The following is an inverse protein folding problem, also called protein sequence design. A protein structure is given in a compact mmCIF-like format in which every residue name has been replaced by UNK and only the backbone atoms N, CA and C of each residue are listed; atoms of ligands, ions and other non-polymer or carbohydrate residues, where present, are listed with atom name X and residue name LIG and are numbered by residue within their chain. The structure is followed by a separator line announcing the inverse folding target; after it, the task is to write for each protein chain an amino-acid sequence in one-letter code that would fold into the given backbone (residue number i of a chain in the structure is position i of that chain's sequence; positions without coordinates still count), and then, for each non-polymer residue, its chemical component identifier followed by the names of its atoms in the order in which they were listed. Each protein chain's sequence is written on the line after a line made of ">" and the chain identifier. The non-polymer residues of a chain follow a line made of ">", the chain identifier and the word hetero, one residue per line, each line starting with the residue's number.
data_IF_623815759985
#
_entry.id   IF_623815759985
#
_cell.length_a   1.000
_cell.length_b   1.000
_cell.length_c   1.000
_cell.angle_alpha   90.00
_cell.angle_beta   90.00
_cell.angle_gamma   90.00
#
_symmetry.space_group_name_H-M   'P 1'
#
loop_
_entity.id
_entity.type
_entity.pdbx_description
1 polymer ?
#
# COMPACT_ATOMS: atom_id res chain seq x y z
N UNK A 1 -8.54 9.69 12.69
CA UNK A 1 -7.44 8.89 11.99
C UNK A 1 -7.71 9.62 10.43
N UNK A 2 -6.67 9.95 9.70
CA UNK A 2 -6.85 10.22 8.60
C UNK A 2 -7.15 9.25 7.43
N UNK A 3 -7.64 8.89 6.36
CA UNK A 3 -7.47 8.14 5.44
C UNK A 3 -6.73 8.52 3.92
N UNK A 4 -5.40 6.98 4.05
CA UNK A 4 -4.97 6.86 2.57
C UNK A 4 -5.22 6.41 1.51
N UNK A 5 -5.27 6.47 0.17
CA UNK A 5 -4.59 5.02 -0.32
C UNK A 5 -3.77 5.12 -0.90
N UNK A 6 -2.97 3.80 -1.07
CA UNK A 6 -2.02 3.05 -1.71
C UNK A 6 -1.93 2.79 -2.22
N UNK A 7 -1.62 3.03 -3.66
CA UNK A 7 -1.58 2.75 -5.23
C UNK A 7 -0.01 1.83 -5.67
N UNK A 8 0.12 0.72 -6.16
CA UNK A 8 1.16 -0.14 -6.38
C UNK A 8 1.05 -1.14 -7.74
N UNK A 9 1.68 -1.97 -7.36
CA UNK A 9 1.89 -3.36 -8.46
C UNK A 9 2.43 -4.21 -7.51
N UNK A 10 1.63 -5.42 -7.94
CA UNK A 10 1.36 -6.26 -7.12
C UNK A 10 2.19 -7.65 -8.64
N UNK A 11 2.90 -8.21 -8.02
CA UNK A 11 3.78 -8.88 -9.51
C UNK A 11 3.50 -9.66 -9.91
N UNK A 12 3.02 -10.89 -8.88
CA UNK A 12 2.70 -12.36 -9.05
C UNK A 12 1.54 -12.17 -8.20
N UNK A 13 -0.06 -12.70 -8.19
CA UNK A 13 -1.41 -13.19 -7.68
C UNK A 13 -1.38 -14.67 -8.05
N UNK A 14 -2.02 -15.33 -6.82
CA UNK A 14 -2.75 -16.68 -7.32
C UNK A 14 -2.76 -17.34 -8.90
N UNK A 15 -3.28 -15.85 -9.57
CA UNK A 15 -3.29 -16.68 -11.03
C UNK A 15 -1.97 -16.30 -11.93
N UNK A 16 -1.08 -16.29 -11.21
CA UNK A 16 0.30 -15.85 -11.92
C UNK A 16 0.40 -14.80 -13.07
N UNK A 17 -0.66 -13.52 -12.46
CA UNK A 17 -0.52 -12.14 -13.58
C UNK A 17 -0.03 -11.21 -12.23
N UNK A 18 0.64 -9.98 -12.90
CA UNK A 18 0.69 -8.71 -12.46
C UNK A 18 -0.33 -7.85 -12.55
N UNK A 19 -0.76 -7.24 -11.78
CA UNK A 19 -1.68 -5.82 -11.86
C UNK A 19 -1.44 -5.03 -10.83
N UNK A 20 -2.09 -3.87 -11.32
CA UNK A 20 -2.17 -2.68 -10.42
C UNK A 20 -2.86 -2.56 -9.21
N UNK A 21 -2.84 -2.26 -8.44
CA UNK A 21 -3.61 -2.26 -6.88
C UNK A 21 -3.76 -1.00 -6.20
N UNK A 22 -5.33 -0.88 -5.46
CA UNK A 22 -5.02 0.13 -4.37
C UNK A 22 -5.52 -0.28 -3.25
N UNK A 23 -4.92 0.32 -2.26
CA UNK A 23 -5.66 -0.20 -1.15
C UNK A 23 -5.94 1.10 0.02
N UNK A 24 -6.72 1.11 1.20
CA UNK A 24 -7.05 1.78 1.91
C UNK A 24 -6.37 1.76 3.04
N UNK A 25 -5.79 2.55 3.50
CA UNK A 25 -5.17 2.56 5.02
C UNK A 25 -5.77 3.70 5.86
N UNK A 26 -5.82 3.55 7.15
CA UNK A 26 -6.20 3.99 8.48
C UNK A 26 -4.85 4.90 9.02
N UNK A 27 -4.55 6.11 9.18
CA UNK A 27 -3.13 7.22 9.95
C UNK A 27 -3.04 8.14 10.61
N UNK A 28 -2.25 8.24 11.56
CA UNK A 28 -2.57 9.53 11.54
C UNK A 28 -1.58 10.73 10.62
N UNK A 29 -1.00 10.22 9.85
CA UNK A 29 0.43 10.92 8.78
C UNK A 29 0.75 9.99 7.96
N UNK A 30 1.24 10.78 6.94
CA UNK A 30 2.43 10.44 6.09
C UNK A 30 3.33 9.50 6.85
N UNK A 31 3.93 10.17 7.35
CA UNK A 31 5.35 9.48 8.07
C UNK A 31 5.30 8.70 8.89
N UNK A 32 4.28 8.40 9.78
CA UNK A 32 3.31 6.62 10.34
C UNK A 32 3.23 6.00 8.77
N UNK A 33 3.00 5.75 7.70
CA UNK A 33 2.74 5.26 6.66
C UNK A 33 4.07 4.61 5.99
N UNK A 34 4.70 5.68 5.96
CA UNK A 34 6.21 5.56 5.18
C UNK A 34 7.22 4.83 6.16
N UNK A 35 7.39 5.47 7.50
CA UNK A 35 9.07 4.23 8.36
C UNK A 35 7.68 2.94 8.17
N UNK A 36 5.90 2.55 8.36
CA UNK A 36 6.01 1.27 8.09
C UNK A 36 6.28 0.19 6.81
N UNK A 37 6.07 1.07 5.66
CA UNK A 37 6.53 0.77 4.52
C UNK A 37 8.20 0.33 4.17
N UNK A 38 9.16 1.59 5.09
CA UNK A 38 10.25 1.60 4.62
C UNK A 38 10.93 0.24 5.70
N UNK A 39 10.47 0.02 7.10
CA UNK A 39 10.63 -1.04 7.90
C UNK A 39 10.62 -2.47 7.32
N UNK A 40 9.21 -2.69 5.80
CA UNK A 40 8.91 -3.92 5.30
C UNK A 40 9.74 -3.29 3.71
N UNK A 41 10.70 -2.77 3.74
CA UNK A 41 11.56 -2.27 1.85
C UNK A 41 10.37 -1.89 1.40
N UNK A 42 9.43 -1.39 1.51
CA UNK A 42 8.70 -0.30 0.16
C UNK A 42 6.93 -1.58 0.31
N UNK A 43 7.31 -2.26 0.89
CA UNK A 43 6.58 -3.90 0.44
C UNK A 43 4.98 -3.55 1.87
N UNK A 44 4.07 -3.83 1.39
CA UNK A 44 2.46 -4.06 2.06
C UNK A 44 2.52 -5.50 1.81
N UNK A 45 2.65 -6.43 3.16
CA UNK A 45 2.11 -7.74 2.99
C UNK A 45 1.27 -7.78 3.76
N UNK A 46 -0.02 -8.59 3.26
CA UNK A 46 -1.24 -8.39 4.05
C UNK A 46 -1.89 -10.50 3.26
N UNK A 47 -2.67 -10.81 4.17
CA UNK A 47 -3.29 -12.21 4.21
C UNK A 47 -3.57 -12.87 2.42
N UNK A 48 -3.86 -11.56 2.05
CA UNK A 48 -3.95 -12.00 0.24
C UNK A 48 -3.62 -11.35 -0.38
N UNK A 49 -2.69 -10.75 0.00
CA UNK A 49 -1.85 -9.41 -1.19
C UNK A 49 -0.59 -8.88 -0.65
N UNK A 50 0.02 -9.15 -1.60
CA UNK A 50 1.51 -8.85 -1.71
C UNK A 50 1.84 -7.74 -2.16
N UNK A 51 2.33 -6.51 -2.48
CA UNK A 51 1.96 -5.42 -3.46
C UNK A 51 3.27 -4.29 -3.04
N UNK A 52 4.46 -3.99 -4.29
CA UNK A 52 5.27 -2.74 -3.51
C UNK A 52 4.54 -1.86 -3.72
N UNK A 53 4.59 -0.40 -2.89
CA UNK A 53 4.13 0.80 -3.22
C UNK A 53 4.88 1.73 -4.22
N UNK A 54 4.17 2.57 -4.92
CA UNK A 54 4.70 3.58 -5.55
C UNK A 54 4.24 4.55 -5.51
N UNK A 55 3.00 5.26 -4.95
CA UNK A 55 2.38 6.15 -4.74
C UNK A 55 1.47 6.31 -3.58
N UNK A 56 1.35 7.49 -2.99
CA UNK A 56 0.40 7.30 -1.33
C UNK A 56 -0.27 8.80 -1.55
N UNK A 57 -1.71 8.60 -1.14
CA UNK A 57 -2.73 9.65 -1.35
C UNK A 57 -3.76 9.96 0.10
N UNK A 58 -3.37 10.93 0.70
CA UNK A 58 -4.55 11.67 1.35
C UNK A 58 -5.71 11.75 0.86
N UNK A 59 -6.65 10.90 1.58
CA UNK A 59 -8.15 10.75 1.13
C UNK A 59 -8.53 12.39 2.11
N UNK A 60 -8.80 13.58 1.63
CA UNK A 60 -10.25 14.63 1.85
C UNK A 60 -11.00 14.44 1.69
N UNK A 61 -11.91 14.30 2.80
CA UNK A 61 -13.48 13.86 2.27
C UNK A 61 -14.12 15.45 2.30
#
# INVERSE_FOLDING_TARGET
>A
MKKFKLFGYMFVNDKKQGMSIAKTVEATSYAEIIQELESNAGWITDTDAAFKVAYIKEVVE
#
